data_IF_031785262570
#
_entry.id   IF_031785262570
#
_cell.length_a   1.000
_cell.length_b   1.000
_cell.length_c   1.000
_cell.angle_alpha   90.00
_cell.angle_beta   90.00
_cell.angle_gamma   90.00
#
_symmetry.space_group_name_H-M   'P 1'
#
loop_
_entity.id
_entity.type
_entity.pdbx_description
1 polymer ?
#
# COMPACT_ATOMS: atom_id res chain seq x y z
N UNK A 1 -12.55 4.40 -21.59
CA UNK A 1 -10.81 3.33 -20.88
C UNK A 1 -10.93 4.25 -19.50
N UNK A 2 -11.21 3.23 -18.29
CA UNK A 2 -11.17 3.54 -16.91
C UNK A 2 -9.44 3.98 -16.30
N UNK A 3 -9.23 4.66 -15.56
CA UNK A 3 -7.79 4.79 -15.10
C UNK A 3 -7.79 4.42 -13.62
N UNK A 4 -7.09 3.09 -13.19
CA UNK A 4 -6.49 2.83 -12.07
C UNK A 4 -5.15 3.25 -11.37
N UNK A 5 -5.36 3.90 -10.23
CA UNK A 5 -4.27 4.18 -9.72
C UNK A 5 -4.14 4.05 -8.73
N UNK A 6 -3.10 3.53 -8.70
CA UNK A 6 -1.59 2.74 -7.46
C UNK A 6 -0.64 4.09 -6.55
N UNK A 7 -1.14 3.62 -5.54
CA UNK A 7 -0.13 4.96 -4.47
C UNK A 7 0.23 4.16 -3.55
N UNK A 8 1.82 4.60 -3.30
CA UNK A 8 2.46 3.42 -2.11
C UNK A 8 4.09 3.72 -1.82
N UNK A 9 4.56 3.13 -1.39
CA UNK A 9 5.83 3.35 -1.21
C UNK A 9 6.80 1.97 -2.30
N UNK A 10 7.86 1.32 -1.82
CA UNK A 10 8.76 0.39 -2.05
C UNK A 10 7.51 -0.78 -2.80
N UNK A 11 6.54 -1.53 -1.57
CA UNK A 11 6.10 -2.48 -2.63
C UNK A 11 5.35 -2.55 -3.56
N UNK A 12 4.55 -0.99 -3.77
CA UNK A 12 4.01 -0.50 -5.08
C UNK A 12 5.22 -0.20 -6.18
N UNK A 13 5.95 0.50 -5.20
CA UNK A 13 6.91 1.09 -6.60
C UNK A 13 7.43 -0.31 -7.79
N UNK A 14 7.67 -1.16 -6.91
CA UNK A 14 8.55 -1.98 -7.25
C UNK A 14 9.26 -2.16 -8.65
N UNK A 15 10.23 -0.73 -8.60
CA UNK A 15 10.95 -1.06 -10.23
C UNK A 15 10.95 -0.32 -10.98
N UNK A 16 9.41 0.67 -10.82
CA UNK A 16 8.61 1.03 -11.87
C UNK A 16 8.88 2.12 -13.06
N UNK A 17 9.86 2.49 -12.44
CA UNK A 17 11.12 3.52 -13.24
C UNK A 17 11.88 3.02 -14.06
N UNK A 18 12.32 1.94 -13.80
CA UNK A 18 13.22 1.53 -14.86
C UNK A 18 12.49 0.19 -15.10
N UNK A 19 10.97 0.02 -15.25
CA UNK A 19 10.15 -0.46 -16.42
C UNK A 19 9.94 0.17 -17.51
N UNK A 20 9.86 -0.10 -19.04
CA UNK A 20 9.15 0.66 -19.91
C UNK A 20 8.26 1.23 -19.96
N UNK A 21 6.91 0.46 -19.21
CA UNK A 21 5.16 0.39 -19.36
C UNK A 21 5.20 1.12 -17.87
N UNK A 22 6.17 1.92 -16.98
CA UNK A 22 6.14 2.08 -15.61
C UNK A 22 4.81 1.45 -14.67
N UNK A 23 5.15 0.36 -14.69
CA UNK A 23 3.72 -0.39 -13.87
C UNK A 23 5.06 -1.30 -12.68
N UNK A 24 6.22 -1.47 -12.98
CA UNK A 24 7.13 -2.47 -12.49
C UNK A 24 7.29 -4.07 -12.67
N UNK A 25 7.32 -4.54 -11.21
CA UNK A 25 7.51 -6.07 -11.11
C UNK A 25 6.73 -6.75 -10.53
N UNK A 26 6.10 -5.89 -9.66
CA UNK A 26 5.13 -6.34 -8.76
C UNK A 26 3.79 -6.81 -8.72
N UNK A 27 3.10 -6.63 -7.89
CA UNK A 27 1.42 -7.06 -7.66
C UNK A 27 0.86 -5.79 -8.57
N UNK A 28 0.85 -4.88 -8.98
CA UNK A 28 0.79 -3.70 -10.02
C UNK A 28 0.25 -4.17 -11.62
N UNK A 29 1.86 -4.83 -11.78
CA UNK A 29 1.64 -5.40 -13.72
C UNK A 29 0.51 -6.68 -13.24
N UNK A 30 0.73 -7.24 -12.12
CA UNK A 30 -0.05 -8.57 -12.10
C UNK A 30 -1.57 -8.29 -12.18
N UNK A 31 -1.94 -7.14 -11.60
CA UNK A 31 -3.37 -6.88 -11.89
C UNK A 31 -3.96 -6.28 -13.19
N UNK A 32 -2.78 -5.53 -13.43
CA UNK A 32 -2.89 -4.92 -14.95
C UNK A 32 -2.93 -5.88 -15.77
N UNK A 33 -1.92 -7.33 -15.90
CA UNK A 33 -2.26 -8.16 -16.65
C UNK A 33 -3.74 -8.81 -16.84
N UNK A 34 -4.18 -9.28 -15.32
CA UNK A 34 -5.47 -9.77 -15.29
C UNK A 34 -7.03 -9.41 -15.92
N UNK A 35 -6.63 -7.96 -15.09
CA UNK A 35 -8.14 -7.01 -15.46
C UNK A 35 -8.15 -6.83 -17.09
N UNK A 36 -6.82 -6.64 -17.70
CA UNK A 36 -6.86 -5.96 -18.77
C UNK A 36 -7.02 -7.37 -19.89
N UNK A 37 -8.32 -7.25 -20.24
CA UNK A 37 -8.64 -8.25 -21.61
C UNK A 37 -9.14 -7.56 -23.19
N UNK A 38 -9.42 -8.03 -23.89
CA UNK A 38 -10.28 -7.80 -25.53
C UNK A 38 -11.29 -6.89 -25.30
N UNK A 39 -12.31 -7.20 -24.28
CA UNK A 39 -13.44 -6.44 -24.08
C UNK A 39 -13.21 -5.66 -22.79
N UNK A 40 -12.15 -5.59 -21.83
CA UNK A 40 -11.83 -4.38 -20.77
C UNK A 40 -10.49 -3.47 -20.68
N UNK A 41 -10.48 -2.24 -21.30
CA UNK A 41 -9.10 -2.02 -21.14
C UNK A 41 -9.27 -0.87 -19.91
N UNK A 42 -8.26 -1.03 -19.03
CA UNK A 42 -8.18 -0.06 -18.01
C UNK A 42 -6.86 0.86 -18.51
N UNK A 43 -6.51 1.69 -18.17
CA UNK A 43 -5.24 2.62 -17.95
C UNK A 43 -5.07 2.13 -16.27
N UNK A 44 -3.57 1.29 -16.32
CA UNK A 44 -3.12 1.31 -15.07
C UNK A 44 -2.07 2.04 -14.78
N UNK A 45 -1.79 2.91 -13.48
CA UNK A 45 -0.73 4.11 -13.81
C UNK A 45 -0.28 3.70 -12.10
N UNK A 46 1.04 3.12 -11.87
CA UNK A 46 1.73 3.28 -10.56
C UNK A 46 2.47 4.28 -10.07
N UNK A 47 2.16 4.97 -9.12
CA UNK A 47 3.01 5.72 -8.42
C UNK A 47 3.61 5.77 -6.99
N UNK A 48 4.03 4.10 -6.81
CA UNK A 48 4.51 3.76 -5.57
C UNK A 48 5.99 4.59 -5.84
N UNK A 49 6.87 4.81 -4.80
CA UNK A 49 8.04 5.51 -4.53
C UNK A 49 8.51 5.16 -3.52
N UNK A 50 9.64 4.51 -3.57
CA UNK A 50 10.86 4.01 -2.68
C UNK A 50 10.84 4.88 -1.12
N UNK A 51 10.75 4.02 -0.45
CA UNK A 51 10.96 4.65 0.88
C UNK A 51 9.95 5.71 1.39
N UNK A 52 8.93 6.00 0.67
CA UNK A 52 7.64 6.81 0.89
C UNK A 52 7.35 6.95 2.39
N UNK A 53 6.64 7.44 3.14
CA UNK A 53 5.54 7.67 4.12
C UNK A 53 4.82 8.45 3.59
N UNK A 54 3.74 8.51 4.48
CA UNK A 54 2.70 9.07 4.54
C UNK A 54 2.61 10.36 4.20
N UNK A 55 3.66 11.68 4.83
CA UNK A 55 3.81 12.59 4.14
C UNK A 55 4.60 12.73 3.11
N UNK A 56 5.38 12.11 2.70
CA UNK A 56 5.86 12.47 1.17
C UNK A 56 4.81 11.57 0.42
N UNK A 57 3.91 10.69 0.36
CA UNK A 57 2.40 10.16 -1.05
C UNK A 57 1.96 11.62 -0.70
N UNK A 58 1.94 12.46 0.53
CA UNK A 58 0.60 13.66 0.64
C UNK A 58 1.23 14.69 -0.21
N UNK A 59 2.67 15.14 -0.12
CA UNK A 59 3.27 16.03 -1.10
C UNK A 59 3.09 15.85 -2.54
N UNK A 60 3.49 14.39 -2.74
CA UNK A 60 3.39 13.74 -4.16
C UNK A 60 2.46 14.23 -4.55
N UNK A 61 0.92 13.75 -3.62
CA UNK A 61 -0.11 14.00 -4.39
C UNK A 61 -1.11 15.38 -4.79
N UNK A 62 -0.39 16.50 -3.64
CA UNK A 62 -0.39 17.56 -3.81
C UNK A 62 0.35 18.41 -4.88
N UNK A 63 1.34 17.78 -5.59
CA UNK A 63 1.79 18.27 -6.71
C UNK A 63 1.07 17.96 -7.92
N UNK A 64 0.65 16.77 -8.12
CA UNK A 64 0.50 16.01 -9.27
C UNK A 64 -0.82 15.36 -9.14
N UNK A 65 -1.60 15.42 -7.97
CA UNK A 65 -3.15 14.75 -8.06
C UNK A 65 -3.89 15.39 -9.22
N UNK A 66 -3.85 17.09 -9.40
CA UNK A 66 -5.00 17.78 -9.74
C UNK A 66 -4.84 16.81 -11.60
N UNK A 67 -3.84 16.20 -12.09
CA UNK A 67 -3.79 16.23 -13.40
C UNK A 67 -3.90 14.57 -13.71
N UNK A 68 -3.98 13.88 -12.41
CA UNK A 68 -4.55 12.56 -12.45
C UNK A 68 -5.50 11.94 -13.27
N UNK A 69 -6.36 12.28 -12.92
CA UNK A 69 -8.33 12.14 -12.97
C UNK A 69 -8.46 10.83 -12.73
N UNK A 70 -8.31 10.14 -12.02
CA UNK A 70 -8.28 8.56 -11.59
C UNK A 70 -9.80 8.16 -11.34
N UNK A 71 -10.07 6.96 -12.35
CA UNK A 71 -11.60 6.51 -11.59
C UNK A 71 -11.77 5.46 -10.31
N UNK A 72 -10.24 4.72 -9.85
CA UNK A 72 -10.24 4.18 -8.59
C UNK A 72 -8.76 4.83 -8.42
N UNK A 73 -8.74 4.44 -6.60
CA UNK A 73 -7.39 4.76 -6.06
C UNK A 73 -7.21 4.01 -5.53
N UNK A 74 -6.01 3.14 -5.58
CA UNK A 74 -5.84 1.90 -4.10
C UNK A 74 -4.11 2.95 -3.23
N UNK A 75 -3.82 2.65 -2.04
CA UNK A 75 -3.20 3.34 -1.79
C UNK A 75 -2.64 2.10 -0.33
N UNK A 76 -1.62 1.51 -0.66
CA UNK A 76 -0.81 0.88 0.26
C UNK A 76 0.29 1.66 0.95
N UNK A 77 0.10 1.94 2.25
CA UNK A 77 1.16 2.86 2.89
C UNK A 77 1.73 2.42 4.17
N UNK A 78 2.55 3.02 4.99
CA UNK A 78 2.73 2.98 6.17
C UNK A 78 3.86 2.54 7.00
N UNK A 79 4.03 1.26 6.35
CA UNK A 79 5.57 0.74 6.80
C UNK A 79 6.42 1.28 7.20
N UNK A 80 7.17 2.32 6.29
CA UNK A 80 8.31 3.06 6.53
C UNK A 80 7.60 4.19 7.67
N UNK A 81 6.21 4.65 8.31
CA UNK A 81 6.14 5.48 9.12
C UNK A 81 6.28 4.56 9.91
N UNK A 82 6.34 3.29 9.98
CA UNK A 82 6.62 2.27 11.30
C UNK A 82 8.12 2.47 11.77
N UNK A 83 8.39 2.09 10.60
CA UNK A 83 10.49 2.14 10.71
C UNK A 83 10.45 3.59 11.43
N UNK A 84 10.24 5.00 10.83
CA UNK A 84 10.39 5.50 11.17
C UNK A 84 9.77 6.14 12.80
N UNK A 85 9.16 4.91 13.39
CA UNK A 85 8.39 5.01 14.73
C UNK A 85 9.88 4.04 15.38
N UNK A 86 10.13 3.44 15.10
CA UNK A 86 11.21 2.33 15.53
C UNK A 86 12.69 2.81 15.89
N UNK A 87 13.12 3.23 14.92
CA UNK A 87 14.06 3.65 14.61
C UNK A 87 14.97 5.20 14.87
N UNK A 88 14.05 5.94 15.20
CA UNK A 88 13.82 7.56 15.43
C UNK A 88 14.08 7.95 17.37
N UNK A 89 13.87 6.78 17.96
CA UNK A 89 13.61 6.97 19.16
C UNK A 89 12.65 7.98 19.20
N UNK A 90 12.09 8.18 18.56
CA UNK A 90 10.18 8.72 18.96
C UNK A 90 9.64 7.91 19.58
N UNK A 91 9.20 8.89 20.39
CA UNK A 91 7.84 7.97 21.90
C UNK A 91 7.02 7.49 20.67
N UNK A 92 6.84 6.14 20.74
CA UNK A 92 5.50 5.44 19.83
C UNK A 92 4.04 6.21 20.25
N UNK A 93 3.95 6.26 21.13
CA UNK A 93 2.47 7.08 21.31
C UNK A 93 2.87 8.42 20.23
N UNK A 94 3.43 9.28 20.26
CA UNK A 94 3.99 10.40 19.29
C UNK A 94 3.91 10.15 17.72
N UNK A 95 4.64 9.24 17.55
CA UNK A 95 4.45 8.85 16.19
C UNK A 95 3.34 8.40 15.74
N UNK A 96 2.54 7.40 16.33
CA UNK A 96 0.76 6.66 16.11
C UNK A 96 0.16 8.20 15.58
N UNK A 97 0.39 9.08 16.72
CA UNK A 97 -0.49 10.13 16.61
C UNK A 97 0.09 10.95 15.37
N UNK A 98 0.77 11.13 14.87
CA UNK A 98 1.60 11.63 14.19
C UNK A 98 1.18 11.12 12.40
N UNK A 99 1.22 9.51 12.17
CA UNK A 99 1.14 9.09 11.74
C UNK A 99 -0.64 9.21 11.47
N UNK A 100 -1.94 9.04 12.23
CA UNK A 100 -2.68 9.15 12.31
C UNK A 100 -3.42 10.30 11.40
N UNK A 101 -2.63 11.67 12.01
CA UNK A 101 -2.90 12.73 11.55
C UNK A 101 -3.37 13.08 9.58
N UNK A 102 -1.39 12.55 9.75
CA UNK A 102 -0.77 12.70 8.39
C UNK A 102 -1.54 11.98 7.10
N UNK A 103 -2.05 10.66 7.94
CA UNK A 103 -2.81 9.73 6.55
C UNK A 103 -4.34 10.46 6.96
N UNK A 104 -4.98 10.98 7.47
CA UNK A 104 -6.27 11.36 7.58
C UNK A 104 -6.59 12.77 6.87
N UNK A 105 -5.49 13.29 6.82
CA UNK A 105 -4.63 14.63 5.95
C UNK A 105 -4.60 14.55 4.53
N UNK A 106 -4.62 12.88 3.96
CA UNK A 106 -4.07 12.54 2.67
C UNK A 106 -5.13 12.38 2.57
N UNK A 107 -5.72 11.70 3.26
CA UNK A 107 -7.48 11.27 2.65
C UNK A 107 -8.46 12.72 2.10
N UNK A 108 -8.26 13.33 3.09
CA UNK A 108 -8.81 14.94 2.82
C UNK A 108 -8.19 15.19 2.03
N UNK A 109 -7.04 15.35 1.33
CA UNK A 109 -6.29 16.45 0.59
C UNK A 109 -6.80 15.48 -1.44
N UNK A 110 -7.11 14.32 -0.91
CA UNK A 110 -7.11 13.47 -1.74
C UNK A 110 -8.93 13.76 -3.16
N UNK A 111 -9.74 13.87 -1.36
CA UNK A 111 -10.96 13.89 -1.70
C UNK A 111 -11.34 15.53 -2.26
N UNK A 112 -10.65 16.14 -2.06
CA UNK A 112 -10.64 17.78 -1.97
C UNK A 112 -10.47 17.98 -3.55
N UNK A 113 -9.95 16.89 -4.48
CA UNK A 113 -9.56 16.82 -6.21
C UNK A 113 -10.19 15.72 -6.69
N UNK A 114 -10.75 14.76 -5.88
CA UNK A 114 -12.07 13.64 -6.45
C UNK A 114 -12.55 13.01 -5.68
N UNK A 115 -14.21 12.73 -6.31
CA UNK A 115 -14.66 11.86 -5.47
C UNK A 115 -15.13 10.10 -5.92
N UNK A 116 -13.65 9.88 -6.42
CA UNK A 116 -13.51 8.13 -6.83
C UNK A 116 -13.60 7.26 -5.74
N UNK A 117 -13.46 6.05 -6.41
CA UNK A 117 -13.58 5.36 -5.18
C UNK A 117 -12.15 5.13 -4.28
N UNK A 118 -12.02 4.84 -3.41
CA UNK A 118 -10.97 4.58 -2.87
C UNK A 118 -10.66 3.19 -2.03
N UNK A 119 -9.59 2.18 -2.15
CA UNK A 119 -9.12 1.42 -1.67
C UNK A 119 -8.17 1.05 -0.85
N UNK A 120 -8.48 1.63 1.04
CA UNK A 120 -6.78 1.04 1.23
C UNK A 120 -6.66 -0.16 1.65
N UNK A 121 -5.32 -0.17 1.53
CA UNK A 121 -4.83 -1.66 2.03
C UNK A 121 -3.82 -1.73 3.03
N UNK A 122 -4.18 -2.78 3.37
CA UNK A 122 -3.58 -3.03 4.97
C UNK A 122 -1.59 -2.88 5.05
N UNK A 123 -0.81 -1.90 5.60
CA UNK A 123 0.56 -2.37 5.78
C UNK A 123 0.93 -3.52 6.62
N UNK A 124 1.74 -4.13 6.26
CA UNK A 124 2.20 -5.51 7.35
C UNK A 124 3.54 -5.71 6.79
N UNK A 125 3.81 -6.75 7.97
CA UNK A 125 5.65 -7.06 8.24
C UNK A 125 5.04 -8.42 8.74
N UNK A 126 6.81 -9.04 8.21
CA UNK A 126 6.97 -10.24 9.04
C UNK A 126 8.03 -10.59 10.15
N UNK A 127 7.95 -11.14 10.95
CA UNK A 127 8.61 -11.48 12.01
C UNK A 127 9.73 -12.03 11.41
N UNK A 128 10.29 -11.60 10.75
CA UNK A 128 11.68 -12.53 9.74
C UNK A 128 12.51 -11.36 9.12
N UNK A 129 13.83 -10.79 9.81
CA UNK A 129 14.30 -10.83 10.77
C UNK A 129 13.61 -11.01 12.21
N UNK A 130 13.48 -11.79 13.23
CA UNK A 130 13.19 -12.00 14.11
C UNK A 130 13.01 -10.69 15.47
N UNK A 131 13.48 -9.38 15.10
CA UNK A 131 13.49 -8.33 15.52
C UNK A 131 11.94 -7.67 15.28
N UNK A 132 11.83 -8.00 14.19
CA UNK A 132 10.59 -7.20 13.57
C UNK A 132 9.32 -7.70 14.33
N UNK A 133 9.58 -8.93 14.81
CA UNK A 133 7.93 -9.33 16.12
C UNK A 133 7.88 -8.03 16.70
N UNK A 134 8.68 -7.29 17.18
CA UNK A 134 8.47 -6.00 18.56
C UNK A 134 7.75 -4.77 17.47
N UNK A 135 7.78 -4.82 16.38
CA UNK A 135 7.10 -3.92 16.00
C UNK A 135 5.68 -3.93 15.53
N UNK A 136 5.30 -5.62 15.73
CA UNK A 136 4.00 -5.78 15.32
C UNK A 136 2.89 -4.61 16.33
N UNK A 137 3.00 -4.28 17.51
CA UNK A 137 2.20 -4.00 18.40
C UNK A 137 1.81 -2.87 17.80
N UNK A 138 2.51 -1.97 17.51
CA UNK A 138 2.40 -0.42 16.75
C UNK A 138 1.58 -0.88 15.24
N UNK A 139 1.96 -1.78 14.82
CA UNK A 139 1.21 -2.08 13.13
C UNK A 139 -0.09 -2.53 13.36
N UNK A 140 -0.04 -3.01 14.65
CA UNK A 140 -1.81 -3.44 14.99
C UNK A 140 -2.65 -1.81 15.12
N UNK A 141 -1.93 -1.14 15.61
CA UNK A 141 -2.90 -0.08 15.97
C UNK A 141 -2.76 1.05 14.64
N UNK A 142 -1.91 0.75 13.98
CA UNK A 142 -1.65 1.32 12.55
C UNK A 142 -2.99 1.12 11.74
N UNK A 143 -2.81 -0.20 11.58
CA UNK A 143 -4.21 -0.88 10.84
C UNK A 143 -5.53 -1.31 11.32
N UNK A 144 -5.57 -1.09 12.46
CA UNK A 144 -6.71 -0.54 13.30
C UNK A 144 -7.43 0.71 12.85
N UNK A 145 -6.23 1.72 13.14
CA UNK A 145 -6.91 3.25 12.43
C UNK A 145 -6.86 3.46 11.08
N UNK A 146 -6.05 2.95 10.06
CA UNK A 146 -6.37 2.64 8.54
C UNK A 146 -7.55 1.95 8.15
N UNK A 147 -8.50 1.02 9.08
CA UNK A 147 -9.53 0.40 8.76
C UNK A 147 -11.19 1.48 9.51
N UNK A 148 -10.79 1.87 10.38
CA UNK A 148 -11.83 2.63 10.97
C UNK A 148 -11.68 3.64 10.19
N UNK A 149 -10.70 4.38 10.19
CA UNK A 149 -10.92 5.62 8.52
C UNK A 149 -11.42 5.34 7.05
N UNK A 150 -11.36 4.19 6.87
CA UNK A 150 -12.03 3.43 6.04
C UNK A 150 -13.48 3.66 6.12
N UNK A 151 -13.57 3.53 7.07
CA UNK A 151 -15.18 2.62 7.32
C UNK A 151 -15.64 4.33 7.70
N UNK A 152 -15.33 5.24 8.55
CA UNK A 152 -15.75 6.30 8.88
C UNK A 152 -16.20 7.43 7.41
N UNK A 153 -15.27 7.17 6.52
CA UNK A 153 -15.17 7.92 5.48
C UNK A 153 -15.52 6.85 3.86
N UNK A 154 -16.73 5.53 4.22
CA UNK A 154 -17.27 5.19 3.22
C UNK A 154 -15.82 5.18 2.16
N UNK A 155 -14.76 4.52 2.47
CA UNK A 155 -13.83 3.89 1.72
C UNK A 155 -13.72 2.70 1.84
N UNK A 156 -13.11 2.04 0.71
CA UNK A 156 -12.56 0.23 0.65
C UNK A 156 -11.79 0.23 1.44
N UNK A 157 -11.81 -0.70 2.32
CA UNK A 157 -10.69 -1.56 3.28
C UNK A 157 -9.99 -3.07 2.84
N UNK A 158 -8.82 -3.14 2.35
CA UNK A 158 -8.23 -4.92 2.12
C UNK A 158 -7.72 -5.59 2.86
N UNK A 159 -7.42 -5.86 4.01
CA UNK A 159 -6.83 -6.57 4.94
C UNK A 159 -5.99 -8.00 4.12
N UNK A 160 -4.28 -7.48 4.55
CA UNK A 160 -3.21 -8.53 3.42
C UNK A 160 -2.32 -9.15 4.56
N UNK A 161 -2.55 -8.49 6.20
CA UNK A 161 -1.47 -9.31 6.72
C UNK A 161 -1.52 -10.02 7.26
N UNK A 162 -2.68 -11.04 7.40
CA UNK A 162 -2.39 -12.38 7.70
C UNK A 162 -2.88 -13.24 6.80
N UNK A 163 -3.22 -12.88 5.85
CA UNK A 163 -3.42 -14.26 4.75
C UNK A 163 -1.59 -13.85 4.31
N UNK A 164 -1.04 -12.90 3.98
CA UNK A 164 0.41 -12.70 3.82
C UNK A 164 1.16 -13.88 4.98
N UNK A 165 1.25 -13.48 6.10
CA UNK A 165 1.69 -13.89 7.48
C UNK A 165 1.04 -15.54 7.37
N UNK A 166 0.08 -15.92 6.93
CA UNK A 166 -0.32 -17.26 6.88
C UNK A 166 0.17 -18.11 5.61
N UNK A 167 0.23 -17.55 4.75
CA UNK A 167 0.93 -18.18 3.25
C UNK A 167 2.56 -18.37 3.93
N UNK A 168 3.30 -17.41 4.42
CA UNK A 168 4.45 -17.04 4.86
C UNK A 168 4.99 -18.44 6.04
N UNK A 169 4.11 -18.34 6.72
CA UNK A 169 4.06 -19.69 7.60
C UNK A 169 3.94 -21.13 7.29
N UNK A 170 2.98 -20.99 5.95
CA UNK A 170 2.82 -22.61 5.72
C UNK A 170 4.08 -23.04 4.60
N UNK A 171 4.60 -21.94 3.93
CA UNK A 171 5.37 -21.97 2.90
C UNK A 171 6.85 -21.70 2.71
N UNK A 172 7.04 -21.06 3.99
CA UNK A 172 8.25 -20.51 4.26
C UNK A 172 8.13 -19.01 4.28
N UNK A 173 9.03 -17.99 4.81
CA UNK A 173 9.19 -17.28 5.10
C UNK A 173 10.30 -16.06 3.62
N UNK A 174 11.39 -17.19 2.98
CA UNK A 174 11.85 -16.80 1.92
C UNK A 174 11.26 -16.67 0.60
N UNK A 175 9.93 -17.59 0.94
CA UNK A 175 8.89 -17.55 -0.17
C UNK A 175 7.59 -16.74 -0.49
N UNK A 176 7.81 -15.93 0.62
CA UNK A 176 7.04 -14.65 0.41
C UNK A 176 7.45 -13.56 0.31
N UNK A 177 8.78 -13.60 1.05
CA UNK A 177 9.69 -11.98 1.76
C UNK A 177 10.74 -12.38 1.54
N UNK A 178 11.28 -11.42 1.23
CA UNK A 178 13.39 -11.21 0.72
C UNK A 178 14.00 -10.96 2.20
N UNK A 179 13.18 -10.12 3.02
CA UNK A 179 13.93 -9.16 4.31
C UNK A 179 12.57 -8.99 4.93
N UNK A 180 11.33 -9.27 5.05
CA UNK A 180 10.49 -9.55 6.25
C UNK A 180 9.37 -8.14 5.78
N UNK A 181 9.78 -7.28 4.69
CA UNK A 181 8.78 -5.99 4.04
C UNK A 181 8.77 -6.41 2.76
N UNK A 182 10.05 -6.68 2.03
CA UNK A 182 9.69 -6.67 0.72
C UNK A 182 9.21 -8.07 0.20
N UNK A 183 7.87 -7.98 -0.59
CA UNK A 183 7.46 -9.29 -0.73
C UNK A 183 8.23 -10.23 -1.96
N UNK A 184 8.32 -11.37 -2.43
CA UNK A 184 9.02 -11.77 -3.36
C UNK A 184 7.98 -12.12 -4.52
N UNK A 185 8.07 -12.60 -5.87
CA UNK A 185 7.19 -12.77 -6.51
C UNK A 185 5.92 -13.29 -6.32
N UNK A 186 6.15 -14.96 -5.48
CA UNK A 186 4.78 -14.97 -5.28
C UNK A 186 3.83 -14.82 -3.97
N UNK A 187 4.89 -14.03 -2.83
CA UNK A 187 4.20 -12.69 -2.20
C UNK A 187 3.19 -11.38 -2.98
N UNK A 188 3.55 -11.37 -4.15
CA UNK A 188 3.36 -9.99 -4.96
C UNK A 188 1.78 -10.91 -5.37
N UNK A 189 1.85 -12.16 -5.74
CA UNK A 189 0.72 -12.72 -6.41
C UNK A 189 -0.12 -13.05 -5.59
N UNK A 190 0.11 -13.41 -4.36
CA UNK A 190 -0.81 -13.21 -3.19
C UNK A 190 -1.65 -11.51 -3.24
N UNK A 191 -1.02 -10.90 -2.95
CA UNK A 191 -1.42 -9.79 -3.14
C UNK A 191 -2.30 -9.13 -4.32
N UNK A 192 -1.66 -9.46 -5.42
CA UNK A 192 -2.54 -9.24 -6.94
C UNK A 192 -3.44 -10.07 -6.53
N UNK A 193 -4.15 -11.17 -5.74
CA UNK A 193 -4.73 -12.22 -5.96
C UNK A 193 -6.24 -11.86 -5.19
N UNK A 194 -5.74 -11.15 -4.10
CA UNK A 194 -6.44 -10.42 -2.91
C UNK A 194 -7.06 -9.25 -3.64
N UNK A 195 -6.73 -8.40 -4.04
CA UNK A 195 -6.81 -6.99 -5.10
C UNK A 195 -7.49 -7.54 -6.01
N UNK A 196 -7.72 -8.72 -6.51
CA UNK A 196 -8.48 -8.86 -8.07
C UNK A 196 -9.93 -9.63 -7.50
N UNK A 197 -9.82 -10.09 -6.22
CA UNK A 197 -11.11 -10.83 -5.60
C UNK A 197 -11.87 -9.44 -5.02
N UNK A 198 -11.66 -8.76 -4.77
CA UNK A 198 -12.10 -7.48 -3.50
C UNK A 198 -12.43 -6.44 -4.68
N UNK A 199 -12.41 -6.14 -5.87
CA UNK A 199 -12.34 -5.18 -6.87
C UNK A 199 -12.99 -5.46 -7.60
#
# INVERSE_FOLDING_TARGET
>A
MKTLLFLGDSITDCNHYFDPENLGHGYVRMIEKQINTPDKNYQVQNFGNDGFTVPALRRLWQRKGLNLKPDFITILIGINDLAVIKNTGITPSVGLAQFREQYQALIEDIRLMTDCPILLMEPFIFPHPAEYASWEPELHQMNEFIRQLAFDNGLFFLPLWEDLLSAAKKDGFSEITTDGIHLTAEGHKILAGQWIRNY
#
